data_IF_847651009855
#
_entry.id   IF_847651009855
#
_cell.length_a   1.000
_cell.length_b   1.000
_cell.length_c   1.000
_cell.angle_alpha   90.00
_cell.angle_beta   90.00
_cell.angle_gamma   90.00
#
_symmetry.space_group_name_H-M   'P 1'
#
loop_
_entity.id
_entity.type
_entity.pdbx_description
1 polymer ?
#
# COMPACT_ATOMS: atom_id res chain seq x y z
N UNK A 1 -9.15 -104.22 24.67
CA UNK A 1 -8.27 -104.03 23.72
C UNK A 1 -8.35 -102.70 22.78
N UNK A 2 -7.09 -102.18 23.00
CA UNK A 2 -7.44 -100.58 22.61
C UNK A 2 -7.43 -100.43 21.02
N UNK A 3 -8.28 -99.07 20.93
CA UNK A 3 -8.34 -98.67 19.72
C UNK A 3 -8.17 -97.25 19.72
N UNK A 4 -6.93 -96.76 19.33
CA UNK A 4 -6.34 -95.51 18.86
C UNK A 4 -7.31 -94.24 17.90
N UNK A 5 -7.70 -93.14 18.09
CA UNK A 5 -8.99 -92.35 17.14
C UNK A 5 -7.96 -91.43 17.45
N UNK A 6 -7.49 -90.80 16.13
CA UNK A 6 -6.65 -89.61 15.41
C UNK A 6 -7.51 -88.93 15.78
N UNK A 7 -7.78 -87.55 16.01
CA UNK A 7 -8.04 -86.53 15.80
C UNK A 7 -7.30 -85.87 14.66
N UNK A 8 -8.29 -85.65 13.84
CA UNK A 8 -7.68 -84.58 12.89
C UNK A 8 -8.47 -83.14 13.10
N UNK A 9 -7.61 -82.08 13.53
CA UNK A 9 -8.07 -80.59 13.78
C UNK A 9 -7.86 -80.10 12.34
N UNK A 10 -8.87 -79.11 11.56
CA UNK A 10 -8.88 -78.38 10.38
C UNK A 10 -8.89 -76.98 11.13
N UNK A 11 -7.31 -76.47 10.85
CA UNK A 11 -7.23 -75.34 11.38
C UNK A 11 -8.11 -74.27 10.07
N UNK A 12 -8.76 -73.61 10.85
CA UNK A 12 -10.32 -72.63 9.87
C UNK A 12 -8.77 -70.83 10.15
N UNK A 13 -7.60 -71.05 9.35
CA UNK A 13 -6.95 -69.37 9.34
C UNK A 13 -7.87 -68.38 8.91
N UNK A 14 -8.90 -67.88 9.86
CA UNK A 14 -9.33 -66.05 9.70
C UNK A 14 -8.36 -65.07 9.28
N UNK A 15 -8.01 -65.09 7.99
CA UNK A 15 -7.40 -64.01 7.31
C UNK A 15 -8.40 -62.88 7.75
N UNK A 16 -7.18 -61.78 8.70
CA UNK A 16 -7.96 -60.51 8.96
C UNK A 16 -7.05 -59.29 8.15
N UNK A 17 -8.15 -59.24 6.81
CA UNK A 17 -7.52 -57.95 6.52
C UNK A 17 -7.79 -56.82 6.77
N UNK A 18 -6.70 -56.00 7.44
CA UNK A 18 -6.50 -54.45 8.25
C UNK A 18 -7.06 -53.61 6.62
N UNK A 19 -8.43 -52.88 6.61
CA UNK A 19 -8.03 -52.27 5.81
C UNK A 19 -7.71 -50.74 6.39
N UNK A 20 -6.85 -50.45 6.08
CA UNK A 20 -5.65 -49.49 6.61
C UNK A 20 -6.66 -48.34 6.08
N UNK A 21 -7.24 -47.66 6.15
CA UNK A 21 -8.46 -46.71 6.07
C UNK A 21 -7.46 -45.05 5.62
N UNK A 22 -6.78 -44.60 4.31
CA UNK A 22 -5.76 -43.69 4.46
C UNK A 22 -6.64 -42.33 4.41
N UNK A 23 -6.80 -41.72 5.41
CA UNK A 23 -7.13 -40.58 5.86
C UNK A 23 -7.25 -39.45 4.46
N UNK A 24 -8.30 -39.83 3.30
CA UNK A 24 -8.62 -38.99 2.79
C UNK A 24 -9.00 -37.65 2.69
N UNK A 25 -7.30 -36.56 2.80
CA UNK A 25 -7.73 -35.32 3.34
C UNK A 25 -8.19 -34.56 1.81
N UNK A 26 -9.24 -34.30 2.26
CA UNK A 26 -10.12 -33.36 1.81
C UNK A 26 -9.49 -32.06 1.48
N UNK A 27 -9.19 -31.68 -0.19
CA UNK A 27 -8.39 -30.40 -0.22
C UNK A 27 -9.31 -28.85 0.31
N UNK A 28 -9.15 -29.01 1.19
CA UNK A 28 -9.55 -27.09 2.02
C UNK A 28 -10.27 -26.25 0.88
N UNK A 29 -11.17 -25.97 0.88
CA UNK A 29 -12.38 -25.29 0.02
C UNK A 29 -11.42 -23.89 0.41
N UNK A 30 -10.57 -22.94 -0.20
CA UNK A 30 -10.37 -21.89 -0.90
C UNK A 30 -10.80 -20.38 -0.90
N UNK A 31 -12.41 -20.88 -1.52
CA UNK A 31 -13.46 -20.25 -2.27
C UNK A 31 -14.53 -20.60 -2.98
N UNK A 32 -15.34 -19.45 -3.70
CA UNK A 32 -16.02 -19.87 -4.35
C UNK A 32 -16.10 -18.89 -5.46
N UNK A 33 -17.14 -19.76 -6.83
CA UNK A 33 -17.29 -18.61 -8.28
C UNK A 33 -18.24 -18.30 -8.11
N UNK A 34 -18.10 -16.32 -7.86
CA UNK A 34 -19.38 -15.55 -7.83
C UNK A 34 -20.09 -15.67 -8.84
N UNK A 35 -19.35 -15.08 -10.09
CA UNK A 35 -20.31 -14.59 -11.43
C UNK A 35 -18.61 -15.30 -12.29
N UNK A 36 -19.73 -15.70 -13.29
CA UNK A 36 -18.76 -16.08 -15.08
C UNK A 36 -19.84 -15.51 -16.22
N UNK A 37 -18.59 -15.22 -17.12
CA UNK A 37 -19.30 -15.09 -18.43
C UNK A 37 -18.62 -15.70 -19.59
N UNK A 38 -19.03 -16.81 -20.11
CA UNK A 38 -18.42 -17.36 -21.13
C UNK A 38 -18.00 -18.73 -20.40
N UNK A 39 -16.54 -19.09 -20.41
CA UNK A 39 -16.04 -20.79 -19.82
C UNK A 39 -15.26 -20.39 -19.02
N UNK A 40 -15.07 -21.16 -17.66
CA UNK A 40 -14.32 -21.42 -16.71
C UNK A 40 -13.56 -22.59 -16.57
N UNK A 41 -12.34 -23.41 -16.09
CA UNK A 41 -12.26 -24.46 -15.69
C UNK A 41 -11.01 -24.13 -14.63
N UNK A 42 -10.89 -25.32 -14.03
CA UNK A 42 -10.05 -25.42 -13.20
C UNK A 42 -9.62 -26.97 -12.85
N UNK A 43 -8.34 -26.47 -13.01
CA UNK A 43 -7.18 -28.02 -13.48
C UNK A 43 -6.18 -28.24 -12.19
N UNK A 44 -6.84 -29.50 -11.59
CA UNK A 44 -5.76 -29.55 -10.51
C UNK A 44 -4.21 -30.06 -10.66
N UNK A 45 -3.45 -30.44 -9.62
CA UNK A 45 -1.80 -31.01 -9.89
C UNK A 45 -2.29 -32.40 -10.39
N UNK A 46 -2.98 -33.50 -9.88
CA UNK A 46 -3.21 -34.59 -10.46
C UNK A 46 -3.96 -34.59 -11.93
N UNK A 47 -4.04 -33.61 -12.75
CA UNK A 47 -4.09 -33.36 -14.24
C UNK A 47 -5.45 -33.11 -14.28
N UNK A 48 -6.24 -33.32 -13.21
CA UNK A 48 -8.25 -33.29 -13.50
C UNK A 48 -8.44 -32.44 -14.19
N UNK A 49 -9.30 -32.23 -15.00
CA UNK A 49 -10.09 -30.54 -15.38
C UNK A 49 -11.26 -30.94 -14.53
N UNK A 50 -11.99 -29.89 -14.16
CA UNK A 50 -13.42 -29.68 -13.95
C UNK A 50 -13.15 -27.68 -14.35
N UNK A 51 -14.77 -28.37 -15.06
CA UNK A 51 -15.83 -27.04 -15.24
C UNK A 51 -16.30 -26.23 -14.66
N UNK A 52 -16.57 -25.36 -14.11
CA UNK A 52 -16.70 -24.51 -13.34
C UNK A 52 -17.95 -23.74 -13.65
N UNK A 53 -18.58 -23.58 -12.81
CA UNK A 53 -20.13 -22.62 -12.90
C UNK A 53 -20.30 -21.74 -11.32
N UNK A 54 -21.71 -20.67 -11.61
CA UNK A 54 -21.62 -20.14 -10.42
C UNK A 54 -21.73 -21.10 -9.05
N UNK A 55 -20.92 -20.59 -7.70
CA UNK A 55 -21.13 -21.57 -6.38
C UNK A 55 -20.22 -23.06 -6.43
N UNK A 56 -19.64 -23.07 -7.87
CA UNK A 56 -18.41 -24.00 -8.00
C UNK A 56 -17.13 -23.66 -6.67
N UNK A 57 -16.72 -24.81 -5.90
CA UNK A 57 -15.45 -24.27 -5.14
C UNK A 57 -14.68 -24.12 -5.93
N UNK A 58 -13.26 -23.63 -5.26
CA UNK A 58 -12.25 -23.32 -5.66
C UNK A 58 -11.27 -24.14 -4.49
N UNK A 59 -10.03 -24.61 -4.94
CA UNK A 59 -9.52 -25.44 -4.01
C UNK A 59 -7.92 -24.80 -4.16
N UNK A 60 -7.22 -25.20 -2.63
CA UNK A 60 -5.72 -25.22 -2.63
C UNK A 60 -5.20 -25.84 -4.44
N UNK A 61 -4.05 -25.02 -4.84
CA UNK A 61 -3.83 -26.19 -6.05
C UNK A 61 -4.14 -25.72 -6.91
N UNK A 62 -5.65 -25.69 -7.39
CA UNK A 62 -5.89 -25.49 -8.83
C UNK A 62 -5.27 -24.73 -9.60
N UNK A 63 -5.31 -24.60 -11.11
CA UNK A 63 -4.46 -23.09 -11.65
C UNK A 63 -6.30 -23.09 -12.65
N UNK A 64 -6.95 -22.01 -11.89
CA UNK A 64 -8.26 -21.69 -13.07
C UNK A 64 -8.07 -20.88 -14.33
N UNK A 65 -9.03 -21.34 -15.43
CA UNK A 65 -8.26 -21.02 -16.41
C UNK A 65 -9.70 -20.43 -17.26
N UNK A 66 -9.85 -19.04 -17.66
CA UNK A 66 -10.65 -18.87 -18.46
C UNK A 66 -10.47 -18.70 -20.20
N UNK A 67 -11.95 -18.85 -20.71
CA UNK A 67 -11.32 -19.01 -22.11
C UNK A 67 -11.38 -17.58 -22.98
N UNK A 68 -11.23 -17.22 -24.01
CA UNK A 68 -11.13 -16.88 -25.13
C UNK A 68 -12.79 -15.38 -24.78
N UNK A 69 -12.83 -14.32 -24.41
CA UNK A 69 -13.73 -13.25 -23.99
C UNK A 69 -14.39 -13.72 -22.86
N UNK A 70 -14.13 -14.31 -21.71
CA UNK A 70 -14.79 -15.21 -20.75
C UNK A 70 -14.09 -14.31 -19.57
N UNK A 71 -14.91 -13.87 -18.59
CA UNK A 71 -14.36 -13.35 -17.22
C UNK A 71 -15.48 -14.34 -15.79
N UNK A 72 -14.20 -14.59 -15.26
CA UNK A 72 -14.61 -15.11 -13.94
C UNK A 72 -14.50 -14.24 -12.67
N UNK A 73 -15.28 -14.06 -11.86
CA UNK A 73 -15.10 -13.42 -10.28
C UNK A 73 -14.77 -14.38 -9.35
N UNK A 74 -13.75 -14.74 -8.48
CA UNK A 74 -13.60 -15.89 -7.67
C UNK A 74 -13.52 -15.04 -6.48
N UNK A 75 -14.76 -15.28 -5.10
CA UNK A 75 -14.81 -14.68 -3.36
C UNK A 75 -13.59 -15.48 -3.00
N UNK A 76 -13.06 -15.57 -2.36
CA UNK A 76 -12.00 -16.36 -1.59
C UNK A 76 -12.67 -16.35 -0.11
N UNK A 77 -12.37 -17.50 0.62
CA UNK A 77 -13.27 -17.14 2.35
C UNK A 77 -12.74 -15.98 3.15
N UNK A 78 -11.57 -15.52 2.94
CA UNK A 78 -11.08 -14.15 3.50
C UNK A 78 -12.03 -13.00 3.21
N UNK A 79 -12.59 -12.72 2.10
CA UNK A 79 -13.74 -12.14 1.17
C UNK A 79 -12.51 -11.20 0.30
N UNK A 80 -11.46 -12.08 -0.06
CA UNK A 80 -10.84 -11.32 -1.41
C UNK A 80 -11.54 -11.41 -2.67
N UNK A 81 -11.67 -10.42 -3.41
CA UNK A 81 -12.43 -10.95 -5.06
C UNK A 81 -11.51 -11.06 -6.00
N UNK A 82 -11.51 -11.55 -6.85
CA UNK A 82 -10.78 -11.84 -7.75
C UNK A 82 -11.46 -11.83 -8.86
N UNK A 83 -11.62 -11.03 -9.79
CA UNK A 83 -12.18 -10.97 -11.36
C UNK A 83 -11.11 -11.19 -12.43
N UNK A 84 -10.91 -12.82 -12.78
CA UNK A 84 -9.88 -12.95 -14.12
C UNK A 84 -10.65 -11.96 -15.56
N UNK A 85 -9.34 -11.76 -16.40
CA UNK A 85 -9.90 -11.52 -17.53
C UNK A 85 -10.08 -12.15 -18.13
N UNK A 86 -10.24 -12.27 -19.78
CA UNK A 86 -10.57 -13.31 -21.03
C UNK A 86 -8.67 -14.18 -20.90
N UNK A 87 -8.66 -15.19 -21.36
CA UNK A 87 -7.26 -15.94 -21.55
C UNK A 87 -6.22 -15.75 -20.39
N UNK A 88 -7.03 -15.92 -19.34
CA UNK A 88 -6.14 -16.03 -18.17
C UNK A 88 -6.09 -17.31 -17.43
N UNK A 89 -4.57 -17.60 -16.86
CA UNK A 89 -4.48 -18.78 -16.36
C UNK A 89 -3.83 -18.32 -14.50
N UNK A 90 -4.43 -18.47 -13.46
CA UNK A 90 -4.19 -18.75 -12.20
C UNK A 90 -3.94 -19.27 -11.09
N UNK A 91 -3.21 -19.77 -10.56
CA UNK A 91 -2.67 -20.70 -9.96
C UNK A 91 -3.11 -20.14 -7.89
N UNK A 92 -3.80 -21.17 -7.64
CA UNK A 92 -3.60 -20.92 -6.17
C UNK A 92 -2.67 -21.23 -5.30
N UNK A 93 -1.63 -21.16 -5.31
CA UNK A 93 -0.53 -22.25 -4.65
C UNK A 93 -0.78 -22.22 -3.10
N UNK A 94 -0.99 -21.84 -2.37
CA UNK A 94 -1.11 -21.65 -0.77
C UNK A 94 -2.34 -20.51 -0.52
N UNK A 95 -3.12 -21.68 0.31
CA UNK A 95 -4.23 -20.82 0.67
C UNK A 95 -4.35 -21.21 2.00
N UNK A 96 -4.47 -20.33 3.49
CA UNK A 96 -4.54 -20.77 4.64
C UNK A 96 -5.59 -19.40 5.06
N UNK A 97 -6.46 -19.77 5.67
CA UNK A 97 -7.54 -18.45 6.40
C UNK A 97 -8.36 -19.21 7.53
N UNK A 98 -7.80 -18.34 8.60
CA UNK A 98 -8.03 -18.67 10.10
C UNK A 98 -8.17 -17.43 10.93
N UNK A 99 -9.75 -17.26 11.14
CA UNK A 99 -10.44 -15.93 11.63
C UNK A 99 -10.07 -15.71 12.95
N UNK A 100 -10.09 -16.64 13.69
CA UNK A 100 -9.22 -16.46 15.29
C UNK A 100 -7.68 -16.52 14.98
N UNK A 101 -7.00 -16.60 14.65
CA UNK A 101 -5.30 -16.70 13.96
C UNK A 101 -4.73 -16.15 12.98
N UNK A 102 -4.73 -14.86 12.83
CA UNK A 102 -4.42 -14.14 11.67
C UNK A 102 -2.96 -13.61 11.26
N UNK A 103 -1.98 -14.02 11.89
CA UNK A 103 -0.62 -14.71 12.00
C UNK A 103 -0.45 -16.08 11.52
N UNK A 104 -1.10 -16.87 11.21
CA UNK A 104 -1.20 -18.24 10.29
C UNK A 104 -1.59 -17.85 9.18
N UNK A 105 -2.01 -16.75 8.36
CA UNK A 105 -2.76 -16.35 7.11
C UNK A 105 -1.84 -17.18 6.41
N UNK A 106 -2.01 -17.28 5.29
CA UNK A 106 -1.27 -16.85 3.86
C UNK A 106 -2.34 -17.54 2.97
N UNK A 107 -2.21 -16.50 1.52
CA UNK A 107 -2.55 -16.68 0.15
C UNK A 107 -1.50 -16.63 -0.78
N UNK A 108 -0.97 -17.47 -1.24
CA UNK A 108 -0.05 -17.06 -2.38
C UNK A 108 -0.76 -17.22 -3.78
N UNK A 109 -0.96 -16.40 -4.58
CA UNK A 109 -1.12 -16.82 -6.18
C UNK A 109 -0.28 -16.94 -6.98
N UNK A 110 -0.22 -17.75 -8.22
CA UNK A 110 0.97 -17.18 -9.62
C UNK A 110 -0.33 -17.49 -10.50
N UNK A 111 -0.14 -15.80 -10.95
CA UNK A 111 -0.49 -15.35 -12.64
C UNK A 111 0.60 -16.20 -13.60
N UNK A 112 0.27 -17.23 -14.22
CA UNK A 112 0.63 -18.09 -15.14
C UNK A 112 0.42 -17.55 -16.69
N UNK A 113 -0.69 -16.50 -16.79
CA UNK A 113 -0.90 -16.07 -18.19
C UNK A 113 -2.15 -14.98 -17.74
N UNK A 114 -2.45 -13.87 -18.80
CA UNK A 114 -3.17 -12.66 -18.88
C UNK A 114 -3.53 -12.01 -17.59
N UNK A 115 -4.77 -11.91 -17.22
CA UNK A 115 -4.53 -10.62 -16.05
C UNK A 115 -5.68 -10.83 -15.39
N UNK A 116 -5.65 -10.30 -14.38
CA UNK A 116 -6.57 -10.02 -13.06
C UNK A 116 -7.04 -8.58 -12.43
N UNK A 117 -7.89 -8.49 -11.77
CA UNK A 117 -8.12 -7.48 -10.92
C UNK A 117 -8.21 -8.32 -9.27
N UNK A 118 -7.53 -7.84 -7.92
CA UNK A 118 -8.45 -7.97 -6.85
C UNK A 118 -8.30 -7.14 -6.00
N UNK A 119 -9.42 -7.14 -5.37
CA UNK A 119 -9.73 -6.23 -4.24
C UNK A 119 -9.57 -6.96 -3.12
N UNK A 120 -8.19 -7.55 -2.17
CA UNK A 120 -8.06 -7.98 -0.95
C UNK A 120 -9.21 -8.09 0.03
N UNK A 121 -9.23 -9.10 0.74
CA UNK A 121 -10.11 -9.46 1.86
C UNK A 121 -8.91 -9.13 3.12
N UNK A 122 -9.29 -9.84 4.11
CA UNK A 122 -9.00 -10.14 5.52
C UNK A 122 -7.26 -10.46 5.35
N UNK A 123 -6.85 -11.35 4.62
CA UNK A 123 -5.48 -12.00 4.77
C UNK A 123 -4.75 -10.23 4.39
N UNK A 124 -4.91 -9.95 3.42
CA UNK A 124 -4.03 -8.93 2.81
C UNK A 124 -4.29 -7.51 3.84
N UNK A 125 -5.21 -7.41 4.68
CA UNK A 125 -5.44 -6.43 5.64
C UNK A 125 -5.01 -6.45 7.22
N UNK A 126 -5.26 -7.64 7.85
CA UNK A 126 -4.21 -7.82 9.16
C UNK A 126 -3.43 -8.85 9.16
N UNK A 127 -2.93 -9.02 10.15
CA UNK A 127 -1.56 -10.34 10.45
C UNK A 127 -0.27 -9.95 10.19
N UNK A 128 0.09 -10.84 9.10
CA UNK A 128 1.80 -10.67 8.67
C UNK A 128 1.96 -9.86 7.22
N UNK A 129 2.04 -8.79 7.10
CA UNK A 129 2.55 -8.35 6.01
C UNK A 129 3.12 -9.00 4.64
N UNK A 130 3.37 -10.11 4.68
CA UNK A 130 3.73 -10.73 3.83
C UNK A 130 2.78 -12.21 3.93
N UNK A 131 1.56 -12.20 4.41
CA UNK A 131 0.36 -12.87 3.97
C UNK A 131 -0.19 -13.42 2.79
N UNK A 132 0.08 -11.59 2.10
CA UNK A 132 -0.66 -12.41 0.82
C UNK A 132 0.66 -11.76 -0.68
N UNK A 133 0.31 -12.91 -1.37
CA UNK A 133 1.60 -12.68 -2.45
C UNK A 133 1.26 -12.90 -3.62
N UNK A 134 1.22 -12.34 -4.47
CA UNK A 134 1.29 -12.61 -5.95
C UNK A 134 2.29 -12.76 -6.48
N UNK A 135 2.65 -13.79 -7.35
CA UNK A 135 3.80 -14.08 -8.09
C UNK A 135 3.71 -14.33 -9.77
N UNK A 136 3.97 -13.78 -10.37
CA UNK A 136 4.22 -13.28 -11.88
C UNK A 136 5.86 -12.86 -12.29
N UNK A 137 6.08 -14.06 -13.38
CA UNK A 137 7.81 -13.49 -14.02
C UNK A 137 8.65 -13.23 -13.34
N UNK A 138 9.00 -14.49 -12.03
CA UNK A 138 10.26 -14.23 -11.47
C UNK A 138 9.99 -13.15 -10.29
N UNK A 139 9.11 -12.36 -10.47
CA UNK A 139 8.57 -11.52 -9.74
C UNK A 139 7.51 -11.41 -8.49
N UNK A 140 7.47 -10.90 -7.20
CA UNK A 140 6.31 -11.03 -6.27
C UNK A 140 5.98 -9.85 -6.06
N UNK A 141 4.58 -9.72 -6.01
CA UNK A 141 4.03 -8.67 -5.44
C UNK A 141 3.55 -8.83 -4.02
N UNK A 142 4.04 -8.29 -3.19
CA UNK A 142 2.99 -8.29 -1.68
C UNK A 142 2.36 -7.15 -1.85
N UNK A 143 1.13 -7.42 -1.18
CA UNK A 143 0.13 -6.77 -0.79
C UNK A 143 -0.06 -5.93 0.65
N UNK A 144 -0.65 -4.94 0.81
CA UNK A 144 -0.94 -4.54 1.72
C UNK A 144 -2.70 -3.64 1.81
N UNK A 145 -3.33 -4.64 1.92
CA UNK A 145 -4.97 -4.04 1.78
C UNK A 145 -5.42 -2.75 0.58
N UNK A 146 -5.06 -3.79 -0.85
CA UNK A 146 -5.63 -3.44 -1.98
C UNK A 146 -5.87 -3.40 -2.55
N UNK A 147 -6.70 -2.45 -3.75
CA UNK A 147 -7.20 -2.85 -4.93
C UNK A 147 -6.28 -2.39 -6.35
N UNK A 148 -6.24 -4.04 -6.62
CA UNK A 148 -4.96 -3.46 -7.70
C UNK A 148 -5.43 -4.81 -9.42
N UNK A 149 -4.92 -3.98 -10.78
CA UNK A 149 -4.93 -5.00 -11.23
C UNK A 149 -3.39 -5.65 -11.96
N UNK A 150 -3.60 -7.10 -11.98
CA UNK A 150 -2.23 -6.95 -12.88
C UNK A 150 -2.53 -8.15 -13.70
N UNK A 151 -1.03 -7.86 -15.39
CA UNK A 151 -1.39 -8.29 -16.57
C UNK A 151 -0.01 -8.69 -16.86
N UNK A 152 -0.09 -10.12 -17.20
CA UNK A 152 1.15 -10.50 -17.42
C UNK A 152 1.02 -10.72 -19.48
N UNK A 153 2.00 -9.96 -19.94
CA UNK A 153 1.63 -9.97 -21.58
C UNK A 153 2.95 -10.72 -21.76
N UNK A 154 2.69 -11.39 -23.10
CA UNK A 154 3.96 -12.15 -23.71
C UNK A 154 4.55 -11.60 -24.80
N UNK A 155 5.60 -11.99 -25.23
CA UNK A 155 6.31 -11.16 -26.48
C UNK A 155 5.69 -10.75 -27.33
N UNK A 156 4.63 -11.04 -28.08
CA UNK A 156 3.56 -10.13 -29.01
C UNK A 156 3.11 -9.14 -27.94
N UNK A 157 3.52 -8.90 -26.99
CA UNK A 157 2.57 -7.76 -26.33
C UNK A 157 1.25 -7.87 -25.71
N UNK A 158 0.40 -7.05 -24.90
CA UNK A 158 -0.70 -7.27 -23.76
C UNK A 158 -1.87 -6.91 -25.02
N UNK A 159 -2.51 -8.20 -25.85
CA UNK A 159 -3.71 -7.87 -26.52
C UNK A 159 -4.35 -7.18 -26.18
N UNK A 160 -5.43 -6.17 -26.54
CA UNK A 160 -6.44 -5.81 -26.26
C UNK A 160 -7.56 -6.70 -26.49
N UNK A 161 -8.18 -6.98 -24.89
CA UNK A 161 -9.69 -7.48 -24.89
C UNK A 161 -10.67 -6.88 -25.38
N UNK A 162 -10.63 -5.74 -26.27
CA UNK A 162 -11.93 -5.16 -26.60
C UNK A 162 -12.73 -4.54 -25.93
N UNK A 163 -12.29 -3.80 -24.32
CA UNK A 163 -12.44 -3.01 -23.64
C UNK A 163 -12.70 -1.83 -24.46
N UNK A 164 -14.18 -0.85 -24.27
CA UNK A 164 -14.07 0.61 -24.05
C UNK A 164 -12.93 1.47 -23.46
N UNK A 165 -12.29 1.93 -24.38
CA UNK A 165 -11.70 2.90 -24.10
C UNK A 165 -11.45 3.51 -23.22
N UNK A 166 -11.45 3.73 -22.01
CA UNK A 166 -11.89 4.98 -20.84
C UNK A 166 -10.43 5.77 -20.66
N UNK A 167 -10.75 7.24 -20.87
CA UNK A 167 -9.59 7.99 -20.33
C UNK A 167 -9.09 7.61 -18.84
N UNK A 168 -7.68 8.01 -19.44
CA UNK A 168 -6.95 8.03 -18.50
C UNK A 168 -6.97 8.51 -17.34
N UNK A 169 -7.22 7.92 -16.02
CA UNK A 169 -7.12 8.77 -14.82
C UNK A 169 -5.61 9.72 -15.02
N UNK A 170 -5.77 10.87 -14.48
CA UNK A 170 -4.67 11.56 -14.40
C UNK A 170 -3.78 10.88 -12.97
N UNK A 171 -2.84 10.84 -13.17
CA UNK A 171 -2.35 9.96 -12.07
C UNK A 171 -1.35 11.18 -11.04
N UNK A 172 -2.05 10.89 -9.62
CA UNK A 172 -1.81 11.94 -8.55
C UNK A 172 0.19 11.38 -8.64
N UNK A 173 0.50 13.25 -9.43
CA UNK A 173 2.13 12.71 -8.64
C UNK A 173 2.48 12.93 -7.50
N UNK A 174 3.30 12.32 -7.13
CA UNK A 174 3.73 12.11 -4.87
C UNK A 174 4.16 13.29 -5.24
N UNK A 175 4.22 14.01 -3.70
CA UNK A 175 5.00 15.31 -3.38
C UNK A 175 6.66 14.87 -2.67
N UNK A 176 6.10 13.98 -2.32
CA UNK A 176 7.47 13.08 -1.36
C UNK A 176 7.63 11.50 -1.89
N UNK A 177 8.43 11.24 -0.76
CA UNK A 177 8.78 9.66 -1.11
C UNK A 177 9.80 9.48 0.39
N UNK A 178 9.14 7.89 0.80
CA UNK A 178 9.48 8.28 2.37
C UNK A 178 10.87 7.37 2.23
N UNK A 179 11.90 8.04 3.25
CA UNK A 179 13.17 7.65 3.13
C UNK A 179 13.66 6.61 3.79
N UNK A 180 13.12 6.98 4.85
CA UNK A 180 13.33 6.19 5.93
C UNK A 180 12.02 5.73 7.44
N UNK A 181 12.30 4.39 7.83
CA UNK A 181 10.90 4.55 8.78
C UNK A 181 11.83 3.76 9.76
N UNK A 182 11.66 4.22 10.90
CA UNK A 182 11.75 3.64 11.93
C UNK A 182 10.75 3.66 12.74
N UNK A 183 9.89 2.14 13.15
CA UNK A 183 8.41 1.88 14.15
C UNK A 183 7.78 1.98 13.13
N UNK A 184 6.72 2.90 13.00
CA UNK A 184 5.01 2.87 12.46
C UNK A 184 5.07 4.22 12.06
N UNK A 185 4.68 4.47 10.71
CA UNK A 185 4.04 5.94 10.12
C UNK A 185 3.11 5.23 9.32
N UNK A 186 1.82 6.24 9.26
CA UNK A 186 0.73 5.95 8.74
C UNK A 186 0.83 7.27 7.67
N UNK A 187 -0.26 7.38 6.76
CA UNK A 187 -0.79 8.18 6.16
C UNK A 187 -2.42 8.44 5.79
N UNK A 188 -2.99 9.62 6.31
CA UNK A 188 -4.38 9.19 6.32
C UNK A 188 -4.83 10.11 4.86
N UNK A 189 -5.53 9.83 3.90
CA UNK A 189 -6.30 10.82 2.83
C UNK A 189 -7.02 11.52 3.20
N UNK A 190 -7.84 12.69 2.53
CA UNK A 190 -8.96 13.12 2.72
C UNK A 190 -10.22 12.17 2.41
N UNK A 191 -10.27 11.50 2.13
CA UNK A 191 -11.36 10.48 1.80
C UNK A 191 -11.40 9.59 3.18
N UNK A 192 -10.54 9.99 3.93
CA UNK A 192 -10.06 9.27 5.40
C UNK A 192 -9.53 7.50 5.00
N UNK A 193 -9.06 7.59 3.99
CA UNK A 193 -8.31 6.06 3.87
C UNK A 193 -6.92 5.95 4.93
N UNK A 194 -6.58 4.98 5.19
CA UNK A 194 -5.51 4.78 6.11
C UNK A 194 -4.50 3.92 5.61
N UNK A 195 -3.10 4.38 5.04
CA UNK A 195 -2.06 3.79 4.87
C UNK A 195 -1.01 3.44 4.96
N UNK A 196 -0.71 2.49 5.38
CA UNK A 196 1.00 2.20 6.29
C UNK A 196 2.13 2.15 5.61
N UNK A 197 2.82 3.18 5.73
CA UNK A 197 3.97 4.00 4.39
C UNK A 197 5.35 3.39 5.16
N UNK A 198 6.14 2.90 4.19
CA UNK A 198 7.78 2.09 3.89
C UNK A 198 8.19 2.86 3.39
N UNK A 199 9.77 2.77 3.13
CA UNK A 199 10.68 2.82 2.30
C UNK A 199 10.14 2.73 0.97
N UNK A 200 9.91 3.73 0.29
CA UNK A 200 9.69 4.43 -1.12
C UNK A 200 8.36 4.58 -1.42
N UNK A 201 7.36 4.48 -0.20
CA UNK A 201 6.02 4.55 -0.24
C UNK A 201 5.83 6.23 -0.85
N UNK A 202 5.05 6.41 -1.42
CA UNK A 202 4.20 7.62 -1.85
C UNK A 202 3.86 8.34 -1.21
N UNK A 203 4.33 10.02 -1.22
CA UNK A 203 3.53 10.85 0.03
C UNK A 203 2.59 11.51 -1.08
N UNK A 204 1.70 12.00 -1.11
CA UNK A 204 0.77 13.29 -1.83
C UNK A 204 0.40 13.92 -1.10
N UNK A 205 -0.24 15.21 -1.87
CA UNK A 205 -1.01 16.68 -1.72
C UNK A 205 -2.16 15.96 -1.38
N UNK A 206 -2.44 16.37 0.04
CA UNK A 206 -3.57 16.36 0.92
C UNK A 206 -3.51 15.09 2.46
N UNK A 207 -2.16 14.44 2.08
CA UNK A 207 -2.05 13.35 3.26
C UNK A 207 -1.74 13.44 4.48
N UNK A 208 -2.41 12.54 5.64
CA UNK A 208 -2.00 13.89 6.69
C UNK A 208 -0.96 12.24 7.28
N UNK A 209 0.26 12.62 7.60
CA UNK A 209 1.64 11.98 8.31
C UNK A 209 1.64 11.61 9.84
N UNK A 210 1.16 10.23 9.85
CA UNK A 210 1.17 10.44 11.43
C UNK A 210 2.20 9.19 11.61
N UNK A 211 3.06 9.74 13.09
CA UNK A 211 4.31 8.30 13.31
C UNK A 211 3.46 8.19 14.72
N UNK A 212 3.98 7.03 14.79
CA UNK A 212 3.58 6.07 16.62
C UNK A 212 4.42 6.72 17.24
N UNK A 213 3.95 6.32 18.87
CA UNK A 213 5.46 6.54 19.99
C UNK A 213 6.37 5.39 19.48
N UNK A 214 7.52 5.78 20.29
CA UNK A 214 9.32 5.44 19.54
C UNK A 214 9.22 5.30 18.01
N UNK A 215 8.63 5.80 17.05
CA UNK A 215 9.10 5.93 15.43
C UNK A 215 9.31 7.08 15.12
N UNK A 216 10.01 7.15 14.18
CA UNK A 216 10.39 8.23 13.20
C UNK A 216 10.07 8.23 11.59
N UNK A 217 10.28 8.95 11.13
CA UNK A 217 10.71 8.76 9.25
C UNK A 217 10.76 9.92 8.53
N UNK A 218 11.82 9.87 8.12
CA UNK A 218 12.01 10.57 7.07
C UNK A 218 11.80 10.72 5.35
N UNK A 219 11.21 11.74 5.07
CA UNK A 219 10.25 12.04 4.25
C UNK A 219 11.06 12.67 3.07
N UNK A 220 11.40 12.88 1.64
CA UNK A 220 11.77 13.36 0.73
C UNK A 220 10.94 13.84 0.00
N UNK A 221 11.46 15.36 -0.66
CA UNK A 221 9.99 16.12 -1.59
C UNK A 221 10.79 16.41 -2.97
N UNK A 222 9.79 16.26 -3.71
CA UNK A 222 10.61 16.48 -5.33
C UNK A 222 11.00 17.61 -5.40
N UNK A 223 11.11 18.70 -4.50
CA UNK A 223 11.85 19.88 -4.74
C UNK A 223 13.54 19.88 -3.98
N UNK A 224 13.89 18.22 -3.40
CA UNK A 224 14.67 18.21 -2.69
C UNK A 224 14.46 19.05 -1.31
N UNK A 225 13.33 19.27 -0.93
CA UNK A 225 12.98 19.39 0.69
C UNK A 225 13.31 18.15 0.91
N UNK A 226 13.56 18.13 2.81
CA UNK A 226 13.16 16.50 3.65
C UNK A 226 12.88 16.98 4.74
N UNK A 227 12.08 16.20 5.09
CA UNK A 227 11.39 16.47 6.38
C UNK A 227 11.81 14.66 7.54
N UNK A 228 11.98 15.48 8.70
CA UNK A 228 12.16 13.96 9.52
C UNK A 228 10.99 14.43 11.16
N UNK A 229 9.55 13.17 10.39
CA UNK A 229 8.90 13.27 11.49
C UNK A 229 9.42 12.84 12.94
N UNK A 230 8.76 13.03 13.86
CA UNK A 230 9.63 12.58 15.27
C UNK A 230 8.35 11.75 15.81
N UNK A 231 8.50 10.99 17.05
CA UNK A 231 7.43 10.60 17.58
C UNK A 231 6.53 10.94 17.54
N UNK A 232 5.28 10.63 18.02
CA UNK A 232 3.89 11.15 18.07
C UNK A 232 3.27 12.27 17.46
N UNK A 233 3.91 12.56 16.30
CA UNK A 233 4.13 13.35 15.25
C UNK A 233 2.91 13.62 14.41
N UNK A 234 2.09 14.39 13.94
CA UNK A 234 0.91 14.45 12.84
C UNK A 234 1.08 15.77 12.08
N UNK A 235 1.70 15.09 10.76
CA UNK A 235 2.23 16.37 9.50
C UNK A 235 1.25 15.96 8.24
N UNK A 236 0.80 17.64 8.25
CA UNK A 236 -0.38 17.36 6.27
C UNK A 236 0.79 17.83 5.73
N UNK A 237 0.88 17.51 4.48
CA UNK A 237 1.13 18.17 3.55
C UNK A 237 -0.17 19.12 2.68
N UNK A 238 -0.43 20.05 2.79
CA UNK A 238 -1.79 20.74 2.62
C UNK A 238 -1.90 20.96 0.99
N UNK A 239 -1.04 21.27 0.30
CA UNK A 239 -0.77 21.71 -1.08
C UNK A 239 0.45 21.29 -1.68
N UNK A 240 0.93 20.89 -2.50
CA UNK A 240 2.63 20.53 -2.93
C UNK A 240 2.70 20.48 -4.63
N UNK A 241 3.33 21.13 -5.39
CA UNK A 241 3.27 21.53 -6.57
C UNK A 241 4.49 22.03 -6.90
N UNK A 242 5.44 21.09 -7.58
CA UNK A 242 6.36 21.02 -8.62
C UNK A 242 6.83 20.53 -9.80
N UNK A 243 7.23 22.01 -10.77
CA UNK A 243 7.30 21.52 -11.68
C UNK A 243 8.30 21.97 -12.57
N UNK A 244 9.47 21.58 -12.41
CA UNK A 244 10.76 22.73 -13.13
C UNK A 244 10.24 23.62 -14.32
N UNK A 245 9.52 23.18 -15.12
CA UNK A 245 8.93 23.54 -16.37
C UNK A 245 8.02 24.35 -16.68
N UNK A 246 7.30 24.72 -15.41
CA UNK A 246 6.42 25.75 -15.38
C UNK A 246 6.53 26.75 -14.88
N UNK A 247 7.18 26.95 -13.65
CA UNK A 247 7.94 27.76 -12.97
C UNK A 247 6.52 28.38 -11.91
N UNK A 248 5.44 27.56 -11.76
CA UNK A 248 4.43 27.62 -10.80
C UNK A 248 4.39 26.58 -9.56
N UNK A 249 5.50 27.04 -8.70
CA UNK A 249 5.90 25.77 -7.54
C UNK A 249 5.75 26.67 -6.33
N UNK A 250 5.01 25.77 -5.65
CA UNK A 250 4.66 26.04 -4.55
C UNK A 250 4.02 24.49 -2.82
N UNK A 251 4.69 25.02 -1.95
CA UNK A 251 4.75 24.17 -0.83
C UNK A 251 3.65 24.83 0.31
N UNK A 252 2.79 24.08 0.55
CA UNK A 252 2.10 24.30 1.96
C UNK A 252 1.68 23.17 3.14
N UNK A 253 2.48 23.39 3.98
CA UNK A 253 2.80 22.38 5.32
C UNK A 253 2.52 22.70 6.62
N UNK A 254 1.86 22.01 7.05
CA UNK A 254 1.37 21.89 8.74
C UNK A 254 1.83 20.98 9.51
N UNK A 255 2.10 21.34 10.60
CA UNK A 255 2.41 20.88 11.71
C UNK A 255 1.35 20.83 12.74
N UNK A 256 0.54 19.65 12.58
CA UNK A 256 -0.75 19.33 13.85
C UNK A 256 -0.52 19.28 15.26
N UNK A 257 0.50 17.96 15.68
CA UNK A 257 1.28 17.83 16.78
C UNK A 257 2.55 17.39 16.86
N UNK A 258 3.69 17.58 17.95
CA UNK A 258 4.41 16.67 17.81
C UNK A 258 5.23 17.42 17.50
N UNK A 259 6.54 16.81 16.38
CA UNK A 259 8.21 17.63 16.13
C UNK A 259 8.14 17.18 14.84
N UNK A 260 9.04 18.38 14.27
CA UNK A 260 10.00 17.92 13.09
C UNK A 260 10.83 18.40 12.97
N UNK A 261 11.97 17.78 11.80
CA UNK A 261 13.22 18.94 11.36
C UNK A 261 12.68 18.74 10.30
N UNK A 262 13.46 20.03 9.99
CA UNK A 262 12.95 20.13 8.31
C UNK A 262 14.29 20.85 7.82
N UNK A 263 14.66 20.27 6.39
CA UNK A 263 15.24 21.38 5.43
C UNK A 263 14.84 21.75 4.43
N UNK A 264 14.48 22.80 3.77
CA UNK A 264 13.87 23.65 2.95
C UNK A 264 14.38 23.06 1.29
N UNK A 265 13.40 22.96 0.55
CA UNK A 265 14.11 22.58 -0.86
C UNK A 265 14.11 23.14 -1.59
N UNK A 266 14.30 23.31 -2.78
CA UNK A 266 14.01 24.18 -3.78
C UNK A 266 13.18 25.41 -3.87
N UNK A 267 11.47 25.00 -3.90
CA UNK A 267 10.34 26.23 -3.55
C UNK A 267 10.97 26.78 -2.80
N UNK A 268 11.25 26.65 -1.37
CA UNK A 268 11.88 27.62 -0.15
C UNK A 268 12.88 28.36 -0.29
N UNK A 269 13.79 28.46 -1.54
CA UNK A 269 15.14 28.63 -1.81
C UNK A 269 14.84 29.50 -2.88
N UNK A 270 13.90 28.85 -3.97
CA UNK A 270 13.68 30.18 -5.46
C UNK A 270 12.82 31.33 -4.97
N UNK A 271 11.64 31.31 -4.03
CA UNK A 271 10.71 31.84 -3.90
C UNK A 271 10.46 31.52 -2.62
N UNK A 272 10.79 32.33 -1.48
CA UNK A 272 10.13 32.62 -0.14
C UNK A 272 8.33 32.47 -0.03
N UNK A 273 7.84 33.17 -0.51
CA UNK A 273 6.36 33.68 -0.34
C UNK A 273 5.79 31.97 -1.02
N UNK A 274 6.32 31.42 -1.74
CA UNK A 274 5.96 29.89 -2.43
C UNK A 274 5.29 28.63 -1.32
N UNK A 275 6.92 28.89 -0.49
CA UNK A 275 6.71 28.40 0.85
C UNK A 275 6.34 28.45 2.15
N UNK A 276 5.08 28.13 2.17
CA UNK A 276 4.87 27.75 3.75
C UNK A 276 4.57 26.92 4.95
N UNK A 277 5.29 27.00 5.75
CA UNK A 277 5.05 26.19 7.12
C UNK A 277 4.11 26.65 8.22
N UNK A 278 3.13 25.61 8.66
CA UNK A 278 1.97 26.31 9.36
C UNK A 278 2.11 25.41 10.59
N UNK A 279 1.72 25.87 11.69
CA UNK A 279 1.42 25.38 13.06
C UNK A 279 0.19 26.34 14.04
N UNK A 280 -0.42 25.42 14.59
CA UNK A 280 -1.48 26.04 15.29
C UNK A 280 -1.26 27.40 16.03
N UNK A 281 -1.97 28.18 15.45
CA UNK A 281 -1.27 29.81 15.64
C UNK A 281 -0.26 30.77 15.43
N UNK A 282 0.72 29.57 14.54
CA UNK A 282 1.96 30.34 14.14
C UNK A 282 2.36 30.04 12.74
N UNK A 283 3.28 30.87 11.85
CA UNK A 283 3.48 30.33 10.56
C UNK A 283 5.29 30.52 10.46
N UNK A 284 5.95 29.97 10.04
CA UNK A 284 7.47 30.15 10.11
C UNK A 284 7.66 30.31 8.61
N UNK A 285 7.95 31.44 8.16
CA UNK A 285 8.43 32.16 7.33
C UNK A 285 10.29 31.87 6.86
N UNK A 286 10.72 31.37 5.98
CA UNK A 286 11.77 30.81 5.56
C UNK A 286 12.71 31.22 4.80
N UNK A 287 14.04 31.50 5.33
CA UNK A 287 15.17 31.95 4.34
C UNK A 287 16.48 30.87 4.19
N UNK A 288 16.28 30.14 3.16
CA UNK A 288 16.90 28.79 2.81
C UNK A 288 17.35 27.82 4.23
N UNK A 289 16.64 27.66 5.12
CA UNK A 289 16.59 26.74 6.12
C UNK A 289 17.10 25.37 7.01
N UNK A 290 17.38 25.23 7.52
CA UNK A 290 16.98 23.78 8.62
C UNK A 290 16.59 24.01 9.70
N UNK A 291 15.91 23.91 10.48
CA UNK A 291 15.33 23.89 11.35
C UNK A 291 14.49 22.54 12.02
N UNK A 292 14.18 23.11 13.56
CA UNK A 292 13.27 22.00 13.98
C UNK A 292 11.61 22.68 14.69
N UNK A 293 10.63 21.79 14.26
CA UNK A 293 9.29 23.01 14.65
C UNK A 293 8.65 21.95 15.87
N UNK A 294 8.40 22.47 16.72
CA UNK A 294 7.42 21.56 17.53
C UNK A 294 5.74 22.07 17.87
N UNK A 295 5.07 21.24 18.27
CA UNK A 295 3.75 21.72 18.48
C UNK A 295 2.88 20.44 19.28
N UNK A 296 2.57 20.99 20.90
CA UNK A 296 2.37 20.10 21.62
C UNK A 296 1.21 20.92 22.60
N UNK A 297 0.84 19.83 23.14
CA UNK A 297 -0.36 20.71 24.29
C UNK A 297 -1.40 21.80 23.80
N UNK A 298 -1.81 22.95 24.19
CA UNK A 298 -2.76 23.64 23.55
C UNK A 298 -2.44 24.24 22.56
N UNK A 299 -0.97 23.81 21.75
CA UNK A 299 -1.02 24.07 20.03
C UNK A 299 -1.71 23.13 19.44
N UNK A 300 -1.64 21.62 19.94
CA UNK A 300 -2.18 20.20 19.33
C UNK A 300 -3.37 20.22 19.72
N UNK A 301 -4.47 21.17 20.48
CA UNK A 301 -6.07 21.19 20.56
C UNK A 301 -6.52 20.79 19.39
N UNK A 302 -7.41 19.61 19.23
CA UNK A 302 -8.55 19.31 18.17
C UNK A 302 -7.76 18.48 17.19
N UNK A 303 -6.19 17.40 17.47
CA UNK A 303 -5.66 16.73 16.92
C UNK A 303 -6.29 15.30 17.27
N UNK A 304 -6.81 14.84 16.69
CA UNK A 304 -7.12 13.28 17.05
C UNK A 304 -6.16 12.63 17.85
N UNK A 305 -6.27 12.24 18.54
CA UNK A 305 -5.19 11.17 19.86
C UNK A 305 -5.50 10.02 19.07
N UNK A 306 -4.51 9.18 17.63
CA UNK A 306 -4.36 7.99 17.86
C UNK A 306 -3.35 7.34 19.17
N UNK A 307 -3.75 7.09 19.81
CA UNK A 307 -3.25 6.59 21.30
C UNK A 307 -1.81 6.65 21.90
N UNK A 308 -1.78 8.12 21.55
CA UNK A 308 -0.22 8.75 22.40
C UNK A 308 -0.11 9.59 23.28
N UNK A 309 0.24 8.81 24.37
CA UNK A 309 0.31 9.66 25.48
C UNK A 309 0.66 11.10 26.12
N UNK A 310 -0.06 11.42 27.10
CA UNK A 310 -0.44 13.09 26.97
C UNK A 310 0.46 13.81 27.52
N UNK A 311 1.64 12.80 27.86
CA UNK A 311 2.85 13.61 28.53
C UNK A 311 4.19 13.72 28.10
N UNK A 312 3.76 15.15 27.26
CA UNK A 312 4.87 15.46 25.79
C UNK A 312 5.31 16.74 26.44
N UNK A 313 6.82 16.90 27.11
CA UNK A 313 7.29 17.84 28.18
C UNK A 313 7.47 19.31 26.89
N UNK A 314 7.17 19.38 25.72
CA UNK A 314 7.20 20.03 25.07
C UNK A 314 5.77 20.82 24.46
N UNK A 315 4.98 21.33 25.50
CA UNK A 315 4.33 22.56 25.88
C UNK A 315 4.18 23.44 24.69
N UNK A 316 3.24 24.22 23.91
CA UNK A 316 3.05 25.19 23.21
C UNK A 316 3.69 24.97 21.51
N UNK A 317 3.72 26.03 20.86
CA UNK A 317 4.51 26.13 19.44
C UNK A 317 6.16 26.51 19.75
N UNK A 318 6.82 26.23 18.72
CA UNK A 318 7.94 26.88 19.18
C UNK A 318 9.10 25.94 17.71
N UNK A 319 10.42 26.60 17.92
CA UNK A 319 11.19 26.83 16.99
C UNK A 319 12.61 26.37 17.37
N UNK A 320 13.62 26.15 16.88
CA UNK A 320 14.77 26.16 16.77
C UNK A 320 15.77 25.96 15.81
N UNK A 321 16.48 26.89 15.36
CA UNK A 321 16.98 27.22 13.69
C UNK A 321 18.62 26.54 14.10
N UNK A 322 18.83 25.55 13.37
CA UNK A 322 20.30 25.07 13.02
C UNK A 322 20.58 25.43 12.02
N UNK A 323 20.41 25.90 10.69
CA UNK A 323 20.98 26.64 9.82
C UNK A 323 20.58 27.16 8.94
N UNK A 324 20.76 28.62 8.57
CA UNK A 324 19.96 29.71 7.98
C UNK A 324 19.15 30.28 9.16
N UNK A 325 17.84 30.85 8.63
CA UNK A 325 16.86 31.90 9.27
C UNK A 325 15.45 31.38 9.03
N UNK A 326 14.58 31.71 9.77
CA UNK A 326 13.55 31.79 10.09
C UNK A 326 12.71 32.88 10.53
N UNK A 327 10.99 33.33 10.35
CA UNK A 327 10.80 34.64 10.62
C UNK A 327 9.24 33.70 11.16
N UNK A 328 9.23 33.35 12.75
CA UNK A 328 8.32 33.35 13.37
C UNK A 328 7.16 34.29 13.28
N UNK A 329 6.17 34.02 12.84
CA UNK A 329 4.72 35.19 13.09
C UNK A 329 3.93 34.39 13.45
N UNK A 330 2.94 35.01 14.24
CA UNK A 330 1.48 34.79 14.91
C UNK A 330 0.71 36.01 15.23
N UNK A 331 -0.46 35.99 15.51
CA UNK A 331 -1.31 37.16 15.79
C UNK A 331 -0.95 38.03 16.84
N UNK A 332 0.20 37.71 17.75
CA UNK A 332 0.77 38.52 18.62
C UNK A 332 2.04 38.95 18.45
N UNK A 333 2.74 39.27 16.94
CA UNK A 333 3.83 39.64 16.16
C UNK A 333 4.61 38.69 15.26
N UNK A 334 5.69 39.33 15.03
CA UNK A 334 6.69 38.87 14.59
C UNK A 334 8.20 38.27 15.76
N UNK A 335 9.07 37.23 15.23
CA UNK A 335 10.79 37.69 15.02
C UNK A 335 11.64 36.28 14.72
N UNK A 336 12.66 37.23 14.57
CA UNK A 336 13.41 36.53 13.75
C UNK A 336 14.33 35.46 14.73
N UNK A 337 14.38 34.61 14.04
CA UNK A 337 15.25 33.39 14.56
C UNK A 337 16.18 33.20 14.00
N UNK A 338 17.27 33.83 14.02
CA UNK A 338 18.83 32.93 13.47
C UNK A 338 19.30 31.88 14.27
N UNK A 339 20.30 31.30 13.72
CA UNK A 339 21.08 30.37 13.48
C UNK A 339 21.27 29.93 14.93
N UNK A 340 21.00 28.84 15.39
CA UNK A 340 21.48 28.40 16.76
C UNK A 340 20.90 29.57 18.15
N UNK A 341 19.42 29.59 17.19
CA UNK A 341 18.61 30.54 18.39
C UNK A 341 17.02 29.46 18.26
N UNK A 342 16.04 30.02 19.52
CA UNK A 342 15.32 29.11 19.40
C UNK A 342 14.39 29.88 20.18
N UNK A 343 13.01 30.04 19.71
CA UNK A 343 11.95 30.71 20.05
C UNK A 343 10.33 29.72 20.09
N UNK A 344 9.34 30.34 21.08
CA UNK A 344 7.96 30.11 21.20
C UNK A 344 7.20 31.10 21.00
N UNK A 345 5.86 30.33 20.76
CA UNK A 345 4.86 31.10 21.37
C UNK A 345 4.24 31.26 22.33
N UNK A 346 4.74 32.84 23.46
CA UNK A 346 3.47 32.51 24.62
C UNK A 346 2.72 32.24 24.96
N UNK A 347 1.85 32.18 26.06
CA UNK A 347 0.93 31.57 25.74
C UNK A 347 -0.12 32.52 26.11
N UNK A 348 0.27 32.98 26.85
CA UNK A 348 -0.71 34.86 27.68
C UNK A 348 -0.53 35.65 26.78
N UNK A 349 0.20 36.17 25.64
CA UNK A 349 0.22 36.99 25.29
C UNK A 349 0.02 36.79 22.96
N UNK A 350 0.12 35.30 23.31
CA UNK A 350 0.29 34.82 21.76
C UNK A 350 1.39 35.69 21.10
N UNK A 351 2.34 36.00 21.32
CA UNK A 351 4.24 36.34 20.86
C UNK A 351 4.72 35.63 21.17
N UNK A 352 5.45 36.07 19.96
CA UNK A 352 6.83 35.11 19.41
C UNK A 352 8.07 35.14 20.59
N UNK A 353 8.49 34.51 21.01
CA UNK A 353 9.80 34.85 22.54
C UNK A 353 10.87 34.33 22.53
N UNK A 354 12.11 34.44 22.65
CA UNK A 354 13.12 34.02 22.63
C UNK A 354 13.22 32.58 23.86
N UNK A 355 13.60 32.14 23.98
CA UNK A 355 14.15 30.77 24.63
C UNK A 355 15.96 30.67 24.85
N UNK A 356 16.64 30.61 25.80
CA UNK A 356 17.65 30.55 25.92
C UNK A 356 18.55 28.67 26.60
N UNK A 357 17.53 28.15 26.61
CA UNK A 357 17.09 26.93 26.48
C UNK A 357 16.48 26.31 25.90
N UNK A 358 16.98 24.61 25.14
CA UNK A 358 16.14 24.11 24.20
C UNK A 358 15.65 23.06 25.43
N UNK A 359 13.92 22.72 24.98
CA UNK A 359 13.92 21.96 25.40
C UNK A 359 14.13 20.62 25.15
N UNK A 360 14.16 19.82 26.54
CA UNK A 360 15.13 18.50 26.21
C UNK A 360 15.05 17.67 25.32
N UNK A 361 13.44 17.50 24.82
CA UNK A 361 13.20 16.52 24.10
C UNK A 361 13.87 16.99 22.46
N UNK A 362 13.82 18.42 22.22
CA UNK A 362 14.70 19.07 21.10
C UNK A 362 15.99 18.47 21.21
N UNK A 363 16.75 18.56 22.40
CA UNK A 363 17.89 18.58 22.51
C UNK A 363 18.35 17.55 22.43
N UNK A 364 17.60 16.31 22.90
CA UNK A 364 17.99 14.47 23.28
C UNK A 364 17.12 14.14 21.73
N UNK A 365 16.91 14.53 20.87
CA UNK A 365 16.12 13.91 19.78
C UNK A 365 16.82 13.21 18.68
N UNK A 366 16.47 11.35 18.86
CA UNK A 366 17.53 10.45 18.35
C UNK A 366 17.07 10.44 16.77
N UNK A 367 16.17 11.35 16.60
CA UNK A 367 15.35 11.36 15.14
C UNK A 367 16.19 11.79 14.04
N UNK A 368 17.03 11.36 13.00
CA UNK A 368 17.90 11.77 12.21
C UNK A 368 17.65 13.44 11.70
N UNK A 369 18.75 14.02 11.64
CA UNK A 369 18.75 14.88 11.06
C UNK A 369 18.06 14.99 9.19
N UNK A 370 17.61 15.35 8.41
CA UNK A 370 17.06 14.94 7.31
C UNK A 370 18.03 15.16 6.68
N UNK A 371 18.89 16.00 6.47
CA UNK A 371 19.82 16.41 5.43
C UNK A 371 21.33 15.76 5.95
N UNK A 372 21.30 14.88 7.01
CA UNK A 372 22.45 13.60 7.16
C UNK A 372 21.85 12.16 6.38
N UNK A 373 20.31 11.67 6.26
CA UNK A 373 20.00 10.68 5.17
C UNK A 373 20.05 11.00 3.91
N UNK A 374 21.12 10.09 2.72
CA UNK A 374 21.70 10.00 1.51
C UNK A 374 20.20 9.66 0.78
N UNK A 375 19.92 10.88 -0.22
CA UNK A 375 19.22 10.75 -1.08
C UNK A 375 19.50 10.92 -2.45
N UNK A 376 19.49 10.20 -3.15
CA UNK A 376 19.22 10.07 -4.84
C UNK A 376 17.83 10.56 -5.21
N UNK A 377 17.67 11.27 -5.73
CA UNK A 377 16.25 12.26 -5.73
C UNK A 377 15.57 11.62 -7.28
N UNK A 378 17.19 11.70 -8.01
CA UNK A 378 16.74 11.72 -9.36
C UNK A 378 16.15 9.94 -9.43
N UNK A 379 17.27 9.26 -9.14
CA UNK A 379 16.40 7.62 -8.74
C UNK A 379 15.01 7.61 -8.12
N UNK A 380 14.99 8.44 -7.00
CA UNK A 380 13.44 8.19 -6.22
C UNK A 380 12.48 8.50 -7.39
N UNK A 381 12.97 9.52 -8.14
CA UNK A 381 11.30 9.92 -8.57
C UNK A 381 11.20 9.61 -10.29
N UNK A 382 12.56 8.77 -10.75
CA UNK A 382 12.72 8.81 -11.70
C UNK A 382 11.47 7.11 -12.51
N UNK A 383 10.79 8.10 -13.01
CA UNK A 383 9.70 7.03 -13.74
C UNK A 383 10.09 6.97 -15.45
N UNK A 384 10.02 5.89 -15.81
CA UNK A 384 10.54 5.51 -17.07
C UNK A 384 8.99 5.66 -17.74
N UNK A 385 9.31 6.88 -18.68
CA UNK A 385 8.28 6.30 -19.68
C UNK A 385 7.80 5.71 -20.44
N UNK A 386 6.46 5.27 -20.78
CA UNK A 386 5.49 3.97 -21.49
C UNK A 386 6.67 3.30 -22.40
N UNK A 387 7.60 3.35 -22.68
CA UNK A 387 8.30 3.44 -24.20
C UNK A 387 8.29 1.70 -24.57
N UNK A 388 7.58 0.91 -23.24
CA UNK A 388 7.29 -0.23 -23.51
C UNK A 388 5.39 -0.57 -23.57
N UNK A 389 4.64 0.53 -24.77
CA UNK A 389 3.39 0.00 -24.49
C UNK A 389 3.32 -1.12 -25.26
N UNK A 390 3.03 -2.25 -24.67
CA UNK A 390 2.83 -4.01 -24.51
C UNK A 390 3.92 -4.49 -24.63
N UNK A 391 5.39 -4.09 -24.10
CA UNK A 391 6.51 -5.45 -24.39
C UNK A 391 6.09 -6.73 -22.73
N UNK A 392 6.85 -7.74 -23.38
CA UNK A 392 6.74 -8.48 -22.58
C UNK A 392 6.91 -8.75 -21.26
N UNK A 393 5.96 -8.78 -20.10
CA UNK A 393 6.41 -8.41 -19.06
C UNK A 393 5.11 -8.80 -18.09
N UNK A 394 5.30 -8.28 -16.28
CA UNK A 394 4.43 -8.26 -15.72
C UNK A 394 4.02 -6.81 -15.50
N UNK A 395 2.88 -6.08 -15.29
CA UNK A 395 2.63 -5.07 -15.41
C UNK A 395 1.61 -5.16 -14.54
N UNK A 396 1.76 -4.31 -13.41
CA UNK A 396 0.82 -3.82 -11.87
C UNK A 396 0.40 -2.07 -11.78
N UNK A 397 -0.75 -2.10 -11.49
CA UNK A 397 -1.40 -0.76 -11.40
C UNK A 397 -2.24 -1.15 -10.15
N UNK A 398 -2.05 0.44 -9.05
CA UNK A 398 -2.64 0.61 -8.29
C UNK A 398 -4.39 1.61 -8.30
N UNK A 399 -5.04 0.75 -8.06
CA UNK A 399 -6.43 1.20 -7.98
C UNK A 399 -6.56 1.72 -6.62
N UNK A 400 -6.19 1.42 -5.62
CA UNK A 400 -6.51 2.01 -3.99
C UNK A 400 -5.32 0.93 -2.93
N UNK A 401 -4.69 1.74 -2.16
CA UNK A 401 -3.95 0.86 -1.20
C UNK A 401 -2.25 1.23 -2.06
N UNK A 402 -1.60 -0.05 -1.70
CA UNK A 402 -0.01 0.03 -1.84
C UNK A 402 0.38 -1.01 -2.15
N UNK A 403 1.36 -1.44 -3.39
CA UNK A 403 1.80 -2.61 -3.49
C UNK A 403 3.16 -2.66 -3.26
N UNK A 404 4.03 -3.36 -3.33
CA UNK A 404 5.49 -3.19 -3.29
C UNK A 404 5.96 -4.91 -4.42
N UNK A 405 5.87 -4.06 -5.38
CA UNK A 405 6.64 -5.23 -6.31
C UNK A 405 7.94 -5.28 -6.38
N UNK A 406 8.57 -6.94 -6.27
CA UNK A 406 9.98 -7.20 -6.32
C UNK A 406 10.55 -8.02 -6.65
N UNK A 407 11.71 -8.20 -7.39
CA UNK A 407 12.52 -9.08 -7.96
C UNK A 407 13.81 -9.19 -7.39
N UNK A 408 14.38 -10.34 -6.99
CA UNK A 408 15.56 -10.62 -6.54
C UNK A 408 15.68 -9.37 -5.37
N UNK A 409 16.77 -8.51 -5.43
CA UNK A 409 17.09 -7.47 -4.30
C UNK A 409 16.42 -6.12 -4.52
N UNK A 410 15.68 -6.09 -5.84
CA UNK A 410 14.97 -4.58 -6.19
C UNK A 410 13.90 -4.93 -5.75
N UNK A 411 13.36 -3.62 -5.50
CA UNK A 411 11.79 -3.36 -4.81
C UNK A 411 11.62 -2.09 -5.32
N UNK A 412 9.99 -2.08 -6.04
CA UNK A 412 9.41 -0.69 -6.01
C UNK A 412 8.33 -0.75 -5.41
N UNK A 413 7.69 0.80 -4.63
CA UNK A 413 7.02 0.66 -4.15
C UNK A 413 5.76 1.70 -4.84
N UNK A 414 4.96 1.16 -5.21
CA UNK A 414 3.42 1.68 -5.97
C UNK A 414 2.13 1.30 -5.11
N UNK A 415 1.86 3.61 -4.92
CA UNK A 415 0.72 4.27 -4.34
C UNK A 415 -0.41 3.87 -5.15
N UNK A 416 -1.52 4.32 -4.85
CA UNK A 416 -2.87 4.78 -5.68
C UNK A 416 -2.91 5.75 -6.57
N UNK A 417 -3.22 5.21 -7.75
CA UNK A 417 -3.10 5.42 -8.85
C UNK A 417 -1.59 4.85 -9.98
N UNK A 418 -0.48 4.72 -8.59
CA UNK A 418 0.46 4.19 -9.79
C UNK A 418 0.67 2.98 -10.45
N UNK A 419 1.68 2.70 -11.15
CA UNK A 419 1.57 1.65 -12.47
C UNK A 419 3.05 0.74 -12.23
N UNK A 420 3.42 -0.27 -11.93
CA UNK A 420 4.71 -0.54 -12.07
C UNK A 420 4.93 -1.61 -13.25
N UNK A 421 6.38 -1.80 -13.89
CA UNK A 421 6.56 -2.76 -14.49
C UNK A 421 7.45 -3.68 -14.35
N UNK A 422 7.83 -4.99 -14.70
CA UNK A 422 8.91 -6.03 -14.74
C UNK A 422 8.90 -6.78 -15.38
N UNK A 423 9.95 -7.57 -16.24
CA UNK A 423 10.45 -8.30 -17.16
C UNK A 423 11.83 -8.92 -16.98
N UNK A 424 12.34 -9.64 -17.85
CA UNK A 424 13.95 -10.46 -17.10
C UNK A 424 15.02 -9.57 -16.56
N UNK A 425 14.88 -8.02 -17.15
CA UNK A 425 16.18 -7.08 -17.07
C UNK A 425 15.74 -5.81 -16.42
N UNK A 426 14.54 -5.71 -16.53
CA UNK A 426 14.48 -4.08 -15.21
C UNK A 426 13.38 -4.43 -14.37
N UNK A 427 12.89 -3.69 -13.34
CA UNK A 427 11.93 -3.49 -12.57
C UNK A 427 11.92 -1.99 -12.38
N UNK A 428 10.87 -1.34 -12.84
CA UNK A 428 10.64 0.09 -13.00
C UNK A 428 9.13 0.79 -12.47
N UNK A 429 9.01 1.98 -12.67
CA UNK A 429 7.65 2.74 -12.37
C UNK A 429 7.05 3.32 -13.60
N UNK A 430 5.93 3.43 -14.12
CA UNK A 430 5.76 4.15 -15.01
C UNK A 430 5.37 4.78 -14.83
N UNK A 431 5.92 6.23 -16.43
CA UNK A 431 5.20 7.64 -15.84
C UNK A 431 3.62 7.72 -16.02
N UNK A 432 3.14 6.83 -17.10
CA UNK A 432 1.93 6.14 -17.24
C UNK A 432 1.19 5.45 -17.03
N UNK A 433 -0.11 4.42 -16.67
CA UNK A 433 -0.74 3.60 -16.87
C UNK A 433 -1.38 3.24 -18.12
N UNK A 434 -0.65 2.35 -18.89
CA UNK A 434 -0.67 1.65 -20.03
C UNK A 434 -2.27 1.53 -20.30
N UNK A 435 -2.96 1.82 -21.56
CA UNK A 435 -4.37 1.86 -21.48
C UNK A 435 -4.64 0.57 -21.77
N UNK A 436 -4.28 -0.61 -22.09
CA UNK A 436 -4.32 -1.87 -22.11
C UNK A 436 -5.00 -1.91 -20.25
N UNK A 437 -4.54 -1.69 -19.07
CA UNK A 437 -4.32 -1.77 -18.02
C UNK A 437 -5.87 -1.22 -17.62
N UNK A 438 -6.32 -0.34 -17.76
CA UNK A 438 -7.20 0.26 -17.80
C UNK A 438 -8.49 0.71 -18.48
N UNK A 439 -9.26 0.01 -19.60
CA UNK A 439 -10.29 0.16 -19.90
C UNK A 439 -10.94 -0.83 -20.23
N UNK A 440 -11.35 -1.81 -19.33
CA UNK A 440 -12.00 -2.83 -19.39
C UNK A 440 -12.71 -2.49 -18.41
N UNK A 441 -14.16 -1.71 -19.40
CA UNK A 441 -15.27 -1.64 -18.99
C UNK A 441 -16.17 -2.78 -18.09
N UNK A 442 -16.03 -3.97 -19.05
CA UNK A 442 -16.70 -5.21 -18.17
C UNK A 442 -16.33 -5.72 -16.92
N UNK A 443 -14.81 -5.34 -16.69
CA UNK A 443 -14.67 -6.22 -15.93
C UNK A 443 -14.79 -4.81 -14.56
N UNK A 444 -15.37 -3.28 -15.02
CA UNK A 444 -15.22 -2.33 -14.05
C UNK A 444 -17.02 -2.62 -13.81
N UNK A 445 -17.87 -3.10 -14.43
CA UNK A 445 -19.10 -3.78 -14.54
C UNK A 445 -19.23 -4.70 -13.67
N UNK A 446 -18.48 -5.88 -13.55
CA UNK A 446 -18.49 -7.06 -12.89
C UNK A 446 -18.43 -6.45 -11.46
N UNK A 447 -17.06 -5.47 -10.69
CA UNK A 447 -16.90 -5.14 -9.63
C UNK A 447 -18.28 -4.46 -8.86
N UNK A 448 -18.93 -3.62 -9.58
CA UNK A 448 -20.01 -2.69 -9.18
C UNK A 448 -21.16 -3.57 -8.92
N UNK A 449 -21.39 -4.39 -10.07
CA UNK A 449 -22.72 -5.54 -9.97
C UNK A 449 -22.03 -6.41 -8.66
N UNK A 450 -21.10 -6.93 -8.06
CA UNK A 450 -20.76 -7.99 -7.09
C UNK A 450 -20.89 -6.82 -5.60
N UNK A 451 -21.00 -5.81 -5.82
CA UNK A 451 -21.51 -5.19 -4.19
C UNK A 451 -22.81 -5.11 -4.23
N UNK A 452 -24.04 -4.95 -5.13
CA UNK A 452 -25.36 -4.93 -5.16
C UNK A 452 -25.85 -6.14 -4.94
N UNK A 453 -25.39 -7.07 -4.85
CA UNK A 453 -26.47 -8.82 -4.80
C UNK A 453 -26.32 -9.16 -2.81
N UNK A 454 -26.99 -8.31 -2.66
CA UNK A 454 -28.50 -8.95 -1.45
C UNK A 454 -29.51 -9.39 -1.90
N UNK A 455 -29.55 -10.28 -1.78
CA UNK A 455 -31.39 -11.14 -2.58
C UNK A 455 -32.25 -10.05 -2.89
N UNK A 456 -32.72 -9.85 -4.67
CA UNK A 456 -33.52 -9.76 -4.89
C UNK A 456 -34.10 -10.91 -5.89
N UNK A 457 -34.60 -12.05 -5.65
CA UNK A 457 -35.52 -12.55 -6.37
C UNK A 457 -36.09 -11.77 -6.75
N UNK A 458 -36.41 -11.46 -7.83
CA UNK A 458 -37.78 -11.39 -8.77
C UNK A 458 -38.25 -12.37 -9.97
N UNK A 459 -38.69 -12.99 -9.75
CA UNK A 459 -39.51 -14.10 -10.60
C UNK A 459 -39.87 -13.35 -11.82
N UNK A 460 -39.60 -13.99 -12.77
CA UNK A 460 -40.21 -13.97 -13.88
C UNK A 460 -41.65 -14.53 -14.12
N UNK A 461 -42.31 -13.85 -14.06
CA UNK A 461 -44.11 -14.33 -14.12
C UNK A 461 -44.54 -14.18 -15.52
N UNK A 462 -44.34 -15.34 -15.87
CA UNK A 462 -44.90 -15.94 -17.43
C UNK A 462 -46.50 -15.44 -17.68
N UNK A 463 -47.12 -14.86 -18.28
CA UNK A 463 -48.30 -14.72 -18.95
C UNK A 463 -48.40 -15.13 -19.88
#
# INVERSE_FOLDING_TARGET
MRCDVKKILLGLSLSCALFVAVPSFAAEEAGTIRYMSGTLMAQRPDGTVRVLTPKSPVIQGDVLVTGKKSYAQVVMNDGTKMTMRPDSNLKIETYKFQQSVPQADSAVFRLLKGGFRTVTGLIGKRGNKDAYQLRASGATIGIRGTDFTSRLCATDGCADDGGAKVAPMAKPKPAGRVMRVVGQLVAKQADGQIRKLTLGSPVFEGDTLQSDIDSHAVVAFRDGGRITLQQSSIFKVEAFKYDKASGQESSALRLIKGGVRVVTGLIGRANRDNYQFRMSGATIGIRGTGFDAWCNGPCAEGASNFGAPQDNPMEGAGVYVWSGEVVLVSPGGSFTVAINQAAVIARESGKPVRILALPPAVERNDAPRPDTVPVDLEKMFEEAEAGAEGGAGLYVTVHDGQVILAKGDQSVDLGKGESGFTNEQILTRLASTPDFMTGDSKLEQIEQNGEGGGDDQKGCVVR
#
